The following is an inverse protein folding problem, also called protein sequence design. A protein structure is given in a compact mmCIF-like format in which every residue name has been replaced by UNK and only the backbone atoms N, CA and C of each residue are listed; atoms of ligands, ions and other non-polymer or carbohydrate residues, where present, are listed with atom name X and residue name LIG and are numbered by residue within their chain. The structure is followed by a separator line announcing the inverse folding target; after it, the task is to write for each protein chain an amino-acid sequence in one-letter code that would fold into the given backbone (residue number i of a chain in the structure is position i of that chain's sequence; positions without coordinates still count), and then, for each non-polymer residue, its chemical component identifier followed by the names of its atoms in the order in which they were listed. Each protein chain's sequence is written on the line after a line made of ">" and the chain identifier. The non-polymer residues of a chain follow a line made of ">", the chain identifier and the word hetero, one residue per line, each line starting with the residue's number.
data_IF_252454796907
#
_entry.id   IF_252454796907
#
_cell.length_a   1.000
_cell.length_b   1.000
_cell.length_c   1.000
_cell.angle_alpha   90.00
_cell.angle_beta   90.00
_cell.angle_gamma   90.00
#
_symmetry.space_group_name_H-M   'P 1'
#
loop_
_entity.id
_entity.type
_entity.pdbx_description
1 polymer ?
#
# COMPACT_ATOMS: atom_id res chain seq x y z
N UNK A 1 -25.94 7.19 13.89
CA UNK A 1 -26.21 7.54 11.51
C UNK A 1 -24.92 7.72 11.51
N UNK A 2 -24.21 7.17 10.77
CA UNK A 2 -22.82 7.10 9.87
C UNK A 2 -22.72 8.48 9.09
N UNK A 3 -21.58 9.64 10.06
CA UNK A 3 -21.41 10.68 9.93
C UNK A 3 -20.78 10.88 8.49
N UNK A 4 -19.48 10.51 8.21
CA UNK A 4 -18.33 10.48 7.68
C UNK A 4 -19.09 10.14 5.87
N UNK A 5 -19.01 11.21 5.32
CA UNK A 5 -19.65 11.54 3.98
C UNK A 5 -18.61 10.52 3.12
N UNK A 6 -17.31 10.00 2.82
CA UNK A 6 -16.84 9.15 2.18
C UNK A 6 -18.07 7.75 2.27
N UNK A 7 -18.11 7.34 3.73
CA UNK A 7 -18.65 5.87 3.56
C UNK A 7 -19.85 5.97 3.30
N UNK A 8 -20.40 6.98 3.63
CA UNK A 8 -21.72 7.06 2.94
C UNK A 8 -22.11 6.86 1.54
N UNK A 9 -21.14 7.71 0.57
CA UNK A 9 -21.22 7.55 -0.60
C UNK A 9 -20.65 6.21 -1.32
N UNK A 10 -19.90 5.40 -0.38
CA UNK A 10 -19.63 4.55 -0.84
C UNK A 10 -20.44 3.21 -0.77
N UNK A 11 -21.29 3.69 0.56
CA UNK A 11 -22.89 2.32 0.41
C UNK A 11 -23.96 2.86 -0.39
N UNK A 12 -23.36 3.93 -1.53
CA UNK A 12 -24.22 4.13 -2.63
C UNK A 12 -25.33 4.79 -2.27
N UNK A 13 -25.37 6.10 -1.21
CA UNK A 13 -26.00 7.49 -0.63
C UNK A 13 -25.60 8.30 -1.85
N UNK A 14 -26.38 8.85 -2.36
CA UNK A 14 -26.59 10.39 -3.41
C UNK A 14 -26.68 11.15 -2.62
N UNK A 15 -25.48 12.59 -1.88
CA UNK A 15 -24.68 13.19 -1.35
C UNK A 15 -25.25 14.38 -2.14
N UNK A 16 -25.92 15.36 -1.45
CA UNK A 16 -25.71 16.44 -2.14
C UNK A 16 -24.37 17.25 -2.55
N UNK A 17 -23.10 17.22 -1.78
CA UNK A 17 -21.89 17.67 -2.01
C UNK A 17 -21.07 16.27 -2.34
N UNK A 18 -20.31 15.77 -3.22
CA UNK A 18 -19.77 14.37 -3.14
C UNK A 18 -18.63 14.77 -2.40
N UNK A 19 -18.19 13.79 -1.23
CA UNK A 19 -17.17 13.82 -0.71
C UNK A 19 -15.67 13.61 -1.39
N UNK A 20 -14.62 14.12 -0.69
CA UNK A 20 -13.54 14.69 -1.70
C UNK A 20 -11.82 14.25 -1.02
N UNK A 21 -11.36 13.52 -1.16
CA UNK A 21 -10.00 13.31 -1.03
C UNK A 21 -8.79 13.24 -2.59
N UNK A 22 -7.67 13.31 -2.48
CA UNK A 22 -6.93 13.25 -3.22
C UNK A 22 -5.62 12.13 -3.13
N UNK A 23 -5.66 11.26 -3.93
CA UNK A 23 -4.12 10.41 -4.00
C UNK A 23 -3.13 11.14 -4.30
N UNK A 24 -2.43 10.37 -3.19
CA UNK A 24 -0.80 11.49 -3.00
C UNK A 24 -1.10 13.03 -2.63
N UNK A 25 -2.12 12.92 -1.70
CA UNK A 25 -2.67 14.23 -0.68
C UNK A 25 -1.10 14.36 0.44
N UNK A 26 -0.59 13.47 1.03
CA UNK A 26 0.22 13.37 1.82
C UNK A 26 1.53 13.30 1.14
N UNK A 27 2.40 14.44 0.69
CA UNK A 27 3.36 14.31 -0.42
C UNK A 27 4.03 15.92 -0.59
N UNK A 28 5.30 16.02 -1.27
CA UNK A 28 6.36 16.94 -1.40
C UNK A 28 5.94 18.26 -2.03
N UNK A 29 4.82 18.37 -2.37
CA UNK A 29 4.23 19.61 -2.65
C UNK A 29 3.81 20.13 -1.46
N UNK A 30 3.97 19.52 -0.48
CA UNK A 30 4.02 20.58 1.03
C UNK A 30 4.93 20.78 1.66
N UNK A 31 5.53 21.43 2.05
CA UNK A 31 6.53 22.00 2.43
C UNK A 31 6.77 21.43 3.94
N UNK A 32 5.42 21.26 4.84
CA UNK A 32 5.36 20.42 6.21
C UNK A 32 5.55 19.10 6.04
N UNK A 33 5.23 18.37 4.97
CA UNK A 33 5.82 16.88 4.46
C UNK A 33 7.48 16.80 4.12
N UNK A 34 8.00 17.89 3.95
CA UNK A 34 9.61 17.89 2.98
C UNK A 34 10.37 17.95 4.74
N UNK A 35 10.01 18.93 5.52
CA UNK A 35 10.56 18.87 6.65
C UNK A 35 10.41 17.72 7.71
N UNK A 36 9.08 16.78 7.65
CA UNK A 36 8.67 15.49 8.35
C UNK A 36 9.69 14.65 7.82
N UNK A 37 9.85 14.32 6.93
CA UNK A 37 10.64 13.52 5.83
C UNK A 37 12.21 13.65 6.44
N UNK A 38 12.56 15.16 5.97
CA UNK A 38 13.59 15.34 6.68
C UNK A 38 14.47 14.54 7.90
N UNK A 39 13.05 14.22 9.07
CA UNK A 39 13.26 14.03 10.35
C UNK A 39 13.40 12.44 10.19
N UNK A 40 12.58 11.59 9.04
CA UNK A 40 12.52 10.42 9.02
C UNK A 40 14.13 10.08 8.46
N UNK A 41 15.12 10.59 7.48
CA UNK A 41 16.19 10.18 7.09
C UNK A 41 15.46 10.08 5.65
N UNK A 42 14.84 8.47 5.89
CA UNK A 42 14.76 8.04 4.10
C UNK A 42 12.83 7.83 4.19
N UNK A 43 12.25 7.10 3.09
CA UNK A 43 11.40 7.03 2.83
C UNK A 43 10.66 5.43 3.49
N UNK A 44 11.33 4.63 3.65
CA UNK A 44 11.10 3.58 4.42
C UNK A 44 10.78 3.50 6.16
N UNK A 45 12.26 4.02 6.16
CA UNK A 45 11.92 4.77 7.70
C UNK A 45 10.79 5.45 8.40
N UNK A 46 10.70 6.53 7.44
CA UNK A 46 9.08 7.33 7.56
C UNK A 46 7.99 6.62 7.37
N UNK A 47 7.96 5.43 7.01
CA UNK A 47 6.29 4.36 6.98
C UNK A 47 6.34 3.60 7.86
N UNK A 48 7.81 3.63 8.91
CA UNK A 48 7.68 2.20 9.65
C UNK A 48 8.23 3.15 11.07
N UNK A 49 7.94 4.43 11.46
CA UNK A 49 8.32 5.39 12.37
C UNK A 49 6.68 5.73 12.29
N UNK A 50 5.53 5.57 13.06
CA UNK A 50 4.17 5.48 13.43
C UNK A 50 4.05 6.95 13.68
N UNK A 51 4.39 7.32 14.75
CA UNK A 51 4.23 8.70 14.78
C UNK A 51 4.36 9.74 14.06
N UNK A 52 5.57 9.82 12.71
CA UNK A 52 5.87 10.24 11.38
C UNK A 52 4.60 10.07 10.44
N UNK A 53 4.85 8.64 10.34
CA UNK A 53 3.77 8.24 9.58
C UNK A 53 2.16 9.12 9.67
N UNK A 54 1.56 8.87 10.99
CA UNK A 54 0.63 9.45 11.60
C UNK A 54 0.10 11.00 10.78
N UNK A 55 1.77 11.70 11.39
CA UNK A 55 1.77 12.86 11.35
C UNK A 55 1.46 13.42 9.81
N UNK A 56 2.51 12.84 8.80
CA UNK A 56 2.53 13.28 7.31
C UNK A 56 0.93 13.09 6.35
N UNK A 57 -0.11 11.96 7.39
CA UNK A 57 -1.19 11.70 7.01
C UNK A 57 -1.93 12.70 7.50
N UNK A 58 -1.82 13.34 8.74
CA UNK A 58 -2.62 14.37 9.04
C UNK A 58 -2.51 15.69 8.10
N UNK A 59 -1.45 15.83 7.87
CA UNK A 59 -0.97 17.81 7.24
C UNK A 59 -1.74 18.17 6.15
N UNK A 60 -2.64 16.93 5.50
CA UNK A 60 -3.40 17.61 4.37
C UNK A 60 -4.93 17.53 4.99
N UNK A 61 -5.11 16.22 6.06
CA UNK A 61 -6.63 17.13 6.59
C UNK A 61 -6.71 18.51 7.14
N UNK A 62 -5.51 18.62 8.15
CA UNK A 62 -5.54 19.81 8.41
C UNK A 62 -5.50 21.38 7.80
N UNK A 63 -4.83 20.93 6.72
CA UNK A 63 -4.79 22.16 5.28
C UNK A 63 -5.55 22.47 4.74
N UNK A 64 -6.47 21.33 4.51
CA UNK A 64 -7.74 21.22 2.91
C UNK A 64 -9.05 20.70 3.69
N UNK A 65 -9.03 20.23 4.66
CA UNK A 65 -10.04 19.45 5.59
C UNK A 65 -10.97 18.45 4.58
N UNK A 66 -10.11 17.54 4.10
CA UNK A 66 -10.85 16.12 2.98
C UNK A 66 -11.53 15.46 3.87
N UNK A 67 -12.66 14.66 3.34
CA UNK A 67 -13.40 13.96 3.63
C UNK A 67 -13.00 12.84 4.23
N UNK A 68 -11.72 12.39 4.04
CA UNK A 68 -10.86 11.60 4.37
C UNK A 68 -9.06 11.36 4.25
N UNK A 69 -8.81 10.82 4.99
CA UNK A 69 -7.31 10.44 5.39
C UNK A 69 -6.91 8.93 4.69
N UNK A 70 -5.77 9.00 3.52
CA UNK A 70 -5.43 7.74 3.31
C UNK A 70 -3.84 7.37 4.36
N UNK A 71 -3.84 6.07 4.63
CA UNK A 71 -2.69 5.80 5.16
C UNK A 71 -1.20 6.17 4.54
N UNK A 72 -0.20 6.65 4.94
CA UNK A 72 1.11 6.88 4.20
C UNK A 72 1.93 5.28 4.73
N UNK A 73 1.95 4.86 3.38
CA UNK A 73 2.80 3.85 3.42
C UNK A 73 2.88 3.43 2.16
N UNK A 74 3.85 2.01 2.19
CA UNK A 74 3.52 1.90 0.20
C UNK A 74 3.72 0.25 -0.13
N UNK A 75 3.00 0.17 -1.17
CA UNK A 75 2.59 -0.97 -1.68
C UNK A 75 3.87 -2.13 -2.07
N UNK A 76 4.53 -1.69 -1.31
CA UNK A 76 5.75 -2.48 -1.57
C UNK A 76 6.42 -3.12 0.00
N UNK A 77 5.74 -2.79 1.15
CA UNK A 77 6.02 -3.14 2.11
C UNK A 77 5.62 -4.30 2.75
N UNK A 78 4.28 -5.48 1.88
CA UNK A 78 4.19 -6.47 2.10
C UNK A 78 5.59 -7.57 1.39
N UNK A 79 5.61 -7.34 0.12
CA UNK A 79 6.55 -7.72 -0.27
C UNK A 79 7.98 -8.51 0.40
N UNK A 80 8.58 -7.03 0.97
CA UNK A 80 9.67 -6.74 2.32
C UNK A 80 8.98 -7.62 3.76
N UNK A 81 7.88 -7.70 3.91
CA UNK A 81 7.33 -8.23 4.80
C UNK A 81 7.40 -9.71 4.39
N UNK A 82 7.16 -10.51 3.52
CA UNK A 82 7.57 -12.24 2.77
C UNK A 82 9.05 -12.10 2.77
N UNK A 83 10.29 -11.20 3.08
CA UNK A 83 11.14 -11.85 2.73
C UNK A 83 11.55 -10.83 1.48
N UNK A 84 11.39 -10.05 0.69
CA UNK A 84 12.27 -9.34 0.08
C UNK A 84 13.22 -8.44 0.21
N UNK A 85 14.33 -7.99 -0.33
CA UNK A 85 15.17 -6.92 -0.14
C UNK A 85 14.18 -5.68 -1.00
N UNK A 86 13.55 -4.44 -0.12
CA UNK A 86 13.45 -3.27 -0.72
C UNK A 86 13.96 -1.95 -0.62
N UNK A 87 14.47 -1.63 -0.69
CA UNK A 87 15.16 0.07 -0.78
C UNK A 87 14.85 0.75 -2.61
N UNK A 88 14.69 2.41 -1.73
CA UNK A 88 14.66 3.33 -2.67
C UNK A 88 15.63 4.26 -2.99
N UNK A 89 15.97 4.17 -4.36
CA UNK A 89 16.95 4.83 -4.87
C UNK A 89 16.55 6.52 -5.46
N UNK A 90 16.74 7.51 -4.84
CA UNK A 90 16.86 8.63 -5.19
C UNK A 90 17.02 8.96 -6.25
N UNK A 91 15.31 9.11 -6.80
CA UNK A 91 15.07 9.84 -8.48
C UNK A 91 14.66 8.46 -9.45
N UNK A 92 15.24 7.67 -8.56
CA UNK A 92 14.50 6.02 -9.56
C UNK A 92 13.55 5.71 -9.46
N UNK A 93 13.37 5.89 -8.04
CA UNK A 93 12.02 4.85 -7.02
C UNK A 93 12.47 3.33 -6.51
N UNK A 94 11.50 2.45 -6.05
CA UNK A 94 12.23 1.51 -5.47
C UNK A 94 12.78 0.67 -6.16
N UNK A 95 13.16 0.04 -5.53
CA UNK A 95 13.56 -1.69 -5.83
C UNK A 95 13.85 -2.68 -4.98
N UNK A 96 13.73 -3.96 -5.31
CA UNK A 96 13.35 -5.02 -4.63
C UNK A 96 13.91 -6.08 -5.36
N UNK A 97 14.95 -7.12 -4.42
CA UNK A 97 15.00 -8.18 -4.68
C UNK A 97 14.15 -9.28 -5.23
N UNK A 98 14.79 -9.64 -7.11
CA UNK A 98 14.04 -10.49 -7.64
C UNK A 98 13.77 -12.00 -7.16
N UNK A 99 12.52 -12.39 -7.55
CA UNK A 99 11.72 -13.51 -7.40
C UNK A 99 11.44 -14.22 -8.52
N UNK A 100 12.62 -15.14 -9.48
CA UNK A 100 11.77 -15.43 -10.49
C UNK A 100 12.49 -17.02 -10.73
N UNK A 101 12.57 -17.80 -9.89
CA UNK A 101 12.77 -19.07 -9.19
C UNK A 101 12.31 -19.76 -8.01
N UNK A 102 12.16 -21.22 -8.57
CA UNK A 102 11.52 -21.95 -6.93
C UNK A 102 12.41 -21.72 -6.25
N UNK A 103 13.61 -21.48 -5.53
CA UNK A 103 14.64 -21.07 -4.86
C UNK A 103 14.53 -19.76 -4.49
N UNK A 104 13.83 -18.70 -5.45
CA UNK A 104 13.85 -17.36 -4.47
C UNK A 104 12.51 -17.63 -4.07
N UNK A 105 11.82 -18.23 -4.38
CA UNK A 105 10.24 -18.36 -4.13
C UNK A 105 10.11 -18.78 -2.76
N UNK A 106 11.31 -20.01 -2.63
CA UNK A 106 11.11 -20.96 -1.41
C UNK A 106 11.83 -19.91 0.12
N UNK A 107 12.59 -19.01 -0.19
CA UNK A 107 12.84 -18.01 0.84
C UNK A 107 11.95 -17.10 1.26
N UNK A 108 10.36 -16.90 0.73
CA UNK A 108 9.50 -16.12 1.01
C UNK A 108 8.95 -17.03 2.53
N UNK A 109 9.08 -16.03 3.42
CA UNK A 109 8.08 -16.18 4.08
C UNK A 109 6.85 -16.62 4.20
N UNK A 110 6.01 -17.41 4.73
CA UNK A 110 4.47 -17.72 5.05
C UNK A 110 3.52 -16.10 4.81
N UNK A 111 2.44 -16.39 4.75
CA UNK A 111 2.05 -15.20 4.79
C UNK A 111 1.51 -14.71 6.07
N UNK A 112 1.06 -15.83 6.93
CA UNK A 112 1.38 -14.89 8.30
C UNK A 112 2.13 -14.45 8.99
N UNK A 113 3.38 -14.61 8.82
CA UNK A 113 4.30 -14.36 9.41
C UNK A 113 4.78 -12.82 8.91
N UNK A 114 3.91 -12.25 8.31
CA UNK A 114 3.97 -10.37 7.68
C UNK A 114 4.11 -9.60 8.96
N UNK A 115 2.90 -9.93 10.14
CA UNK A 115 2.54 -8.98 11.11
C UNK A 115 3.35 -8.45 11.99
N UNK A 116 4.69 -9.28 12.17
CA UNK A 116 6.40 -8.26 13.06
C UNK A 116 7.02 -7.32 12.13
N UNK A 117 6.70 -7.68 11.17
CA UNK A 117 7.41 -6.94 10.25
C UNK A 117 6.52 -5.17 9.80
N UNK A 118 5.23 -5.82 10.01
CA UNK A 118 4.44 -4.68 9.51
C UNK A 118 3.30 -4.04 10.73
N UNK A 119 4.20 -4.52 12.52
CA UNK A 119 3.35 -3.82 13.32
C UNK A 119 3.73 -2.45 13.18
N UNK A 120 4.19 -1.97 12.81
CA UNK A 120 4.69 -0.18 12.82
C UNK A 120 3.75 0.51 12.06
N UNK A 121 2.85 -0.26 10.91
CA UNK A 121 2.07 0.53 10.18
C UNK A 121 0.46 -0.09 10.33
N UNK A 122 0.53 -1.15 11.27
CA UNK A 122 -1.25 -1.07 12.39
C UNK A 122 -0.79 -0.22 13.14
N UNK A 123 0.52 0.25 13.59
CA UNK A 123 0.19 0.65 14.96
C UNK A 123 0.17 2.70 14.20
N UNK A 124 0.29 3.00 13.10
CA UNK A 124 0.33 3.86 12.20
C UNK A 124 -1.27 4.01 12.15
N UNK A 125 -2.18 2.75 11.79
CA UNK A 125 -3.59 3.18 11.50
C UNK A 125 -4.36 3.24 13.20
N UNK A 126 -3.70 2.77 14.09
CA UNK A 126 -4.42 3.27 15.36
C UNK A 126 -4.47 4.64 15.95
N UNK A 127 -3.03 5.01 15.53
CA UNK A 127 -2.73 6.43 16.08
C UNK A 127 -4.13 7.37 15.53
N UNK A 128 -3.95 7.11 13.98
CA UNK A 128 -5.14 7.76 12.72
C UNK A 128 -6.38 7.71 13.24
N UNK A 129 -6.88 6.33 13.77
CA UNK A 129 -8.19 5.79 14.40
C UNK A 129 -8.34 6.97 15.48
N UNK A 130 -7.27 7.41 16.34
CA UNK A 130 -7.41 8.17 17.52
C UNK A 130 -7.95 9.24 17.18
N UNK A 131 -6.40 10.43 15.93
CA UNK A 131 -6.34 11.38 16.24
C UNK A 131 -7.16 12.20 14.72
N UNK A 132 -7.97 11.55 14.01
CA UNK A 132 -8.17 12.11 13.14
C UNK A 132 -9.70 12.58 13.46
N UNK A 133 -9.97 13.13 13.10
CA UNK A 133 -11.98 14.84 12.89
C UNK A 133 -12.52 13.44 12.85
N UNK A 134 -13.98 13.43 13.72
CA UNK A 134 -14.95 12.10 13.65
C UNK A 134 -15.60 12.31 12.56
N UNK A 135 -15.27 13.31 11.29
CA UNK A 135 -16.28 13.52 10.02
C UNK A 135 -15.35 12.90 8.87
N UNK A 136 -13.48 12.63 8.99
CA UNK A 136 -13.05 12.27 8.25
C UNK A 136 -12.77 10.48 8.28
N UNK A 137 -12.72 10.18 7.03
CA UNK A 137 -13.08 8.56 7.30
C UNK A 137 -11.07 8.05 6.64
N UNK A 138 -11.19 7.23 7.46
CA UNK A 138 -9.57 6.56 7.25
C UNK A 138 -9.38 5.28 6.45
N UNK A 139 -8.35 5.62 5.05
CA UNK A 139 -8.36 4.68 3.93
C UNK A 139 -7.36 3.93 4.79
N UNK A 140 -7.22 2.90 4.69
CA UNK A 140 -6.18 2.06 4.40
C UNK A 140 -6.12 1.23 2.98
N UNK A 141 -4.88 0.80 2.72
CA UNK A 141 -5.04 0.19 1.62
C UNK A 141 -3.60 -0.77 0.93
N UNK A 142 -3.73 -1.65 0.19
CA UNK A 142 -2.39 -2.11 -0.06
C UNK A 142 -2.64 -2.24 -2.09
N UNK A 143 -1.07 -3.05 -2.20
CA UNK A 143 -1.16 -3.49 -3.53
C UNK A 143 -1.98 -4.72 -4.40
N UNK A 144 -2.68 -4.39 -5.38
CA UNK A 144 -2.84 -5.70 -5.53
C UNK A 144 -1.97 -6.72 -5.58
N UNK A 145 -2.26 -8.20 -6.15
CA UNK A 145 -1.29 -9.33 -6.39
C UNK A 145 -0.84 -9.44 -7.53
N UNK A 146 -1.52 -8.65 -8.82
CA UNK A 146 -0.48 -9.01 -9.73
C UNK A 146 0.51 -7.74 -9.99
N UNK A 147 0.10 -6.54 -9.68
CA UNK A 147 1.15 -5.13 -9.55
C UNK A 147 2.09 -5.74 -8.45
N UNK A 148 1.89 -6.00 -7.40
CA UNK A 148 3.13 -6.43 -6.61
C UNK A 148 4.01 -7.58 -7.25
N UNK A 149 3.42 -8.51 -7.85
CA UNK A 149 4.20 -9.63 -8.45
C UNK A 149 4.72 -9.35 -9.48
N UNK A 150 4.57 -8.21 -10.37
CA UNK A 150 5.61 -7.58 -11.57
C UNK A 150 6.73 -7.16 -10.67
N UNK A 151 6.67 -5.90 -9.56
CA UNK A 151 7.39 -5.65 -8.86
C UNK A 151 8.48 -6.62 -8.11
N UNK A 152 7.85 -7.96 -7.78
CA UNK A 152 8.74 -8.86 -7.20
C UNK A 152 9.40 -9.86 -8.45
N UNK A 153 8.79 -9.58 -9.25
CA UNK A 153 9.49 -10.71 -11.00
C UNK A 153 10.40 -9.53 -11.25
N UNK A 154 10.23 -8.12 -11.57
CA UNK A 154 11.27 -7.26 -12.32
C UNK A 154 12.40 -6.80 -11.22
N UNK A 155 12.22 -6.73 -9.84
CA UNK A 155 12.95 -5.59 -8.72
C UNK A 155 12.96 -4.18 -9.05
N UNK A 156 11.91 -3.94 -10.03
CA UNK A 156 11.11 -2.46 -10.05
C UNK A 156 9.92 -2.33 -11.07
N UNK A 157 9.40 -1.45 -11.20
CA UNK A 157 8.71 -0.88 -12.14
C UNK A 157 9.52 -0.99 -13.46
N UNK A 158 8.16 -1.65 -14.56
CA UNK A 158 8.38 -1.40 -15.68
C UNK A 158 7.57 -1.33 -16.55
N UNK A 159 7.37 -0.42 -17.96
CA UNK A 159 6.61 0.26 -18.62
C UNK A 159 5.19 -0.94 -19.05
N UNK A 160 5.70 -2.51 -19.36
CA UNK A 160 5.06 -3.41 -20.28
C UNK A 160 4.99 -4.31 -19.44
N UNK A 161 5.06 -4.64 -17.98
CA UNK A 161 5.22 -5.56 -17.03
C UNK A 161 5.72 -7.11 -17.80
N UNK A 162 6.82 -6.43 -18.84
CA UNK A 162 7.73 -8.31 -19.48
C UNK A 162 7.91 -9.00 -18.84
N UNK A 163 8.85 -8.85 -17.77
CA UNK A 163 9.44 -9.52 -17.20
C UNK A 163 8.12 -10.63 -16.19
N UNK A 164 7.10 -10.18 -15.76
CA UNK A 164 6.29 -10.93 -14.88
C UNK A 164 5.46 -11.88 -16.26
N UNK A 165 4.78 -11.10 -17.47
CA UNK A 165 4.25 -12.16 -18.49
C UNK A 165 5.36 -12.86 -18.83
N UNK A 166 6.91 -12.89 -19.02
CA UNK A 166 7.48 -14.21 -19.42
C UNK A 166 7.47 -15.01 -18.56
N UNK A 167 7.70 -14.85 -17.22
CA UNK A 167 7.68 -16.06 -16.31
C UNK A 167 5.82 -16.70 -15.55
N UNK A 168 4.96 -16.01 -16.11
CA UNK A 168 3.63 -16.39 -16.41
C UNK A 168 3.48 -17.36 -17.49
N UNK A 169 4.20 -17.51 -18.43
CA UNK A 169 4.25 -18.29 -20.11
C UNK A 169 5.35 -19.05 -20.14
N UNK A 170 6.70 -18.48 -19.08
CA UNK A 170 7.83 -19.95 -19.08
C UNK A 170 7.50 -20.89 -17.78
N UNK A 171 6.54 -20.26 -16.69
CA UNK A 171 6.31 -21.26 -15.60
C UNK A 171 5.52 -20.64 -15.11
N UNK A 172 4.62 -21.00 -15.50
CA UNK A 172 3.32 -20.59 -14.89
C UNK A 172 2.81 -21.00 -13.64
N UNK A 173 3.10 -22.64 -13.09
CA UNK A 173 3.06 -23.23 -11.51
C UNK A 173 3.54 -22.14 -10.54
N UNK A 174 4.97 -21.43 -11.27
CA UNK A 174 5.92 -20.89 -10.16
C UNK A 174 5.15 -19.41 -9.85
N UNK A 175 4.39 -18.65 -11.20
CA UNK A 175 4.03 -17.82 -11.27
C UNK A 175 2.40 -17.58 -10.14
N UNK A 176 1.84 -18.39 -10.54
CA UNK A 176 0.65 -18.47 -9.86
C UNK A 176 1.07 -19.18 -8.15
N UNK A 177 1.68 -19.68 -7.49
CA UNK A 177 2.26 -19.99 -6.27
C UNK A 177 2.65 -18.29 -5.56
N UNK A 178 3.39 -17.38 -6.37
CA UNK A 178 3.30 -16.32 -5.97
C UNK A 178 2.51 -14.86 -6.11
N UNK A 179 1.52 -15.57 -6.62
CA UNK A 179 0.33 -14.84 -6.53
C UNK A 179 -0.77 -15.29 -5.72
N UNK A 180 -0.42 -16.46 -5.26
CA UNK A 180 -1.17 -16.86 -3.81
C UNK A 180 -0.34 -16.49 -2.86
N UNK A 181 0.81 -16.59 -2.51
CA UNK A 181 1.61 -15.86 -1.69
C UNK A 181 0.81 -14.37 -1.17
N UNK A 182 1.47 -13.78 -2.22
CA UNK A 182 0.83 -12.09 -2.74
C UNK A 182 -0.32 -11.70 -1.64
N UNK A 183 -1.54 -13.10 -2.25
CA UNK A 183 -3.05 -12.98 -2.05
C UNK A 183 -2.97 -13.13 -0.55
N UNK A 184 -3.09 -13.97 0.10
CA UNK A 184 -3.38 -14.25 1.40
C UNK A 184 -1.90 -13.45 2.37
N UNK A 185 -1.00 -12.66 2.03
CA UNK A 185 -0.22 -11.69 3.08
C UNK A 185 -1.07 -10.53 2.61
N UNK A 186 -1.67 -10.15 1.54
CA UNK A 186 -2.48 -8.69 1.61
C UNK A 186 -3.72 -9.05 1.42
N UNK A 187 -4.65 -10.04 2.24
CA UNK A 187 -5.50 -10.86 2.87
C UNK A 187 -5.29 -9.96 4.45
N UNK A 188 -4.11 -10.48 5.06
CA UNK A 188 -3.51 -10.49 6.41
C UNK A 188 -3.55 -9.13 6.97
N UNK A 189 -2.65 -8.17 5.77
CA UNK A 189 -1.86 -7.14 6.09
C UNK A 189 -3.37 -6.21 5.79
N UNK A 190 -4.16 -6.52 4.94
CA UNK A 190 -5.56 -5.89 5.11
C UNK A 190 -6.21 -5.35 6.14
N UNK A 191 -6.79 -7.27 6.74
CA UNK A 191 -7.77 -7.57 7.91
C UNK A 191 -6.83 -7.05 8.67
N UNK A 192 -5.70 -6.68 8.85
CA UNK A 192 -4.59 -5.99 10.40
C UNK A 192 -5.25 -4.74 10.17
N UNK A 193 -5.12 -4.15 8.92
CA UNK A 193 -5.45 -2.50 9.19
C UNK A 193 -7.29 -1.94 9.80
N UNK A 194 -7.72 -3.13 8.82
CA UNK A 194 -8.87 -2.71 9.33
C UNK A 194 -9.79 -3.29 11.03
N UNK A 195 -8.92 -3.77 11.61
CA UNK A 195 -8.45 -4.30 13.47
C UNK A 195 -7.98 -3.11 13.90
N UNK A 196 -7.12 -2.33 13.28
CA UNK A 196 -6.62 -1.48 14.02
C UNK A 196 -6.97 0.04 13.25
N UNK A 197 -8.17 -0.08 12.86
CA UNK A 197 -9.21 1.43 12.83
C UNK A 197 -8.81 1.54 11.18
N UNK A 198 -8.96 1.04 10.02
CA UNK A 198 -9.28 1.22 9.28
C UNK A 198 -10.30 1.40 8.63
N UNK A 199 -11.04 2.04 8.05
CA UNK A 199 -12.90 1.84 7.87
C UNK A 199 -13.52 1.55 6.43
N UNK A 200 -12.20 2.21 5.74
CA UNK A 200 -12.30 1.15 3.74
C UNK A 200 -10.89 1.13 3.75
N UNK A 201 -10.82 0.53 2.80
CA UNK A 201 -9.73 -0.39 2.08
C UNK A 201 -9.66 -0.35 0.91
N UNK A 202 -8.61 0.44 0.16
CA UNK A 202 -8.33 0.40 -1.53
C UNK A 202 -6.91 -0.75 -1.88
N UNK A 203 -6.98 -1.11 -2.45
CA UNK A 203 -6.36 -2.39 -3.65
C UNK A 203 -5.84 -1.28 -4.71
N UNK A 204 -4.84 -1.13 -4.90
CA UNK A 204 -3.77 -0.55 -6.03
C UNK A 204 -3.34 -1.81 -7.32
N UNK A 205 -4.66 -1.78 -7.99
CA UNK A 205 -3.88 -2.69 -8.93
C UNK A 205 -3.31 -2.11 -10.36
N UNK A 206 -2.23 -0.56 -10.34
CA UNK A 206 -1.84 0.15 -11.21
C UNK A 206 -1.04 -0.57 -12.60
N UNK A 207 -1.07 -2.18 -12.26
CA UNK A 207 -0.69 -2.52 -13.55
C UNK A 207 -1.30 -3.73 -14.30
N UNK A 208 -2.88 -3.94 -13.82
CA UNK A 208 -3.83 -4.27 -14.21
C UNK A 208 -3.76 -4.34 -15.83
N UNK A 209 -3.94 -3.01 -16.29
CA UNK A 209 -3.99 -2.28 -17.72
C UNK A 209 -2.69 -3.02 -18.85
N UNK A 210 -1.65 -4.14 -18.50
CA UNK A 210 -1.18 -4.46 -19.49
C UNK A 210 -2.10 -5.79 -19.47
N UNK A 211 -2.36 -6.58 -18.92
CA UNK A 211 -3.01 -7.94 -19.10
C UNK A 211 -4.61 -7.65 -20.15
N UNK A 212 -4.62 -8.76 -20.76
CA UNK A 212 -5.76 -8.93 -21.88
C UNK A 212 -6.14 -10.24 -21.70
N UNK A 213 -8.11 -10.09 -21.55
CA UNK A 213 -8.84 -11.19 -21.62
C UNK A 213 -8.95 -11.52 -21.03
N UNK A 214 -8.58 -13.19 -21.26
CA UNK A 214 -8.53 -14.03 -19.65
C UNK A 214 -7.92 -14.31 -18.94
N UNK A 215 -6.69 -12.90 -19.15
CA UNK A 215 -5.76 -13.34 -18.05
C UNK A 215 -5.65 -11.84 -17.06
N UNK A 216 -6.95 -10.98 -17.40
CA UNK A 216 -7.23 -10.28 -16.27
C UNK A 216 -8.36 -11.10 -15.35
#
# INVERSE_FOLDING_TARGET
>A
MMTKLLLRALQGETLPVPPIWMMRQAGRYLPEYRATRAQAGDFLSLCYTPELAAEVTLQPIRRFGFDAAILFADILLVPQALGADLWFVTGEGPRLSTITTEADFGKLKPAGDIHEHLAPVYETVRILANDLPDETALIGFAGAPWTVATYMIAGRGTPDQGPAHALMGENRALFEALLERITEATIEYLSMQIEAGAEVVKLFDSWAGSLKGEDF
#
